data_IF_294192143071
#
_entry.id   IF_294192143071
#
_cell.length_a   1.000
_cell.length_b   1.000
_cell.length_c   1.000
_cell.angle_alpha   90.00
_cell.angle_beta   90.00
_cell.angle_gamma   90.00
#
_symmetry.space_group_name_H-M   'P 1'
#
loop_
_entity.id
_entity.type
_entity.pdbx_description
1 polymer ?
#
# COMPACT_ATOMS: atom_id res chain seq x y z
N UNK A 1 22.20 26.77 -11.50
CA UNK A 1 21.43 26.16 -10.42
C UNK A 1 21.31 24.47 -11.15
N UNK A 2 21.37 23.32 -10.14
CA UNK A 2 20.97 22.25 -10.81
C UNK A 2 19.85 22.08 -10.31
N UNK A 3 18.33 22.59 -11.14
CA UNK A 3 17.32 21.79 -10.75
C UNK A 3 17.42 20.42 -10.68
N UNK A 4 17.58 20.08 -9.37
CA UNK A 4 17.35 18.66 -8.65
C UNK A 4 16.02 18.55 -9.60
N UNK A 5 16.35 17.23 -10.13
CA UNK A 5 14.80 16.19 -10.82
C UNK A 5 13.90 16.28 -9.71
N UNK A 6 12.85 16.41 -9.78
CA UNK A 6 12.03 15.62 -8.44
C UNK A 6 11.39 14.65 -9.25
N UNK A 7 11.39 13.59 -8.52
CA UNK A 7 10.73 12.03 -9.61
C UNK A 7 8.91 12.27 -9.49
N UNK A 8 8.43 11.83 -10.50
CA UNK A 8 7.04 11.57 -10.56
C UNK A 8 6.65 10.52 -9.35
N UNK A 9 7.33 9.37 -9.26
CA UNK A 9 6.71 8.31 -8.73
C UNK A 9 8.14 7.77 -7.55
N UNK A 10 7.59 7.76 -6.06
CA UNK A 10 8.46 6.63 -5.21
C UNK A 10 7.69 5.51 -5.34
N UNK A 11 8.76 4.12 -5.80
CA UNK A 11 8.20 2.93 -5.16
C UNK A 11 8.93 2.49 -3.73
N UNK A 12 7.95 2.07 -2.71
CA UNK A 12 8.60 2.42 -1.57
C UNK A 12 8.09 0.35 -1.19
N UNK A 13 9.23 0.07 -1.06
CA UNK A 13 9.48 -1.60 -1.10
C UNK A 13 9.89 -1.99 1.25
N UNK A 14 9.16 -2.14 1.86
CA UNK A 14 9.37 -3.03 3.20
C UNK A 14 9.82 -4.69 2.84
N UNK A 15 10.86 -4.69 3.55
CA UNK A 15 11.42 -6.20 3.40
C UNK A 15 12.26 -6.29 4.20
N UNK A 16 12.46 -7.67 4.30
CA UNK A 16 13.40 -8.61 5.23
C UNK A 16 14.76 -8.94 4.70
N UNK A 17 15.85 -9.15 5.84
CA UNK A 17 16.32 -10.11 4.77
C UNK A 17 16.82 -11.22 4.57
N UNK A 18 15.99 -11.65 4.82
CA UNK A 18 15.45 -13.67 4.50
C UNK A 18 14.67 -13.36 3.22
N UNK A 19 14.42 -12.41 3.19
CA UNK A 19 13.75 -12.39 1.25
C UNK A 19 14.27 -11.25 0.34
N UNK A 20 15.69 -11.18 0.34
CA UNK A 20 16.48 -10.90 -0.88
C UNK A 20 16.60 -11.61 -2.25
N UNK A 21 15.77 -13.02 -2.76
CA UNK A 21 15.65 -13.29 -4.01
C UNK A 21 14.70 -12.79 -4.43
N UNK A 22 13.27 -12.86 -3.50
CA UNK A 22 12.08 -12.33 -4.06
C UNK A 22 12.35 -10.59 -4.30
N UNK A 23 13.10 -9.51 -3.44
CA UNK A 23 13.55 -8.39 -3.75
C UNK A 23 13.81 -8.46 -4.42
N UNK A 24 14.89 -8.71 -4.90
CA UNK A 24 15.88 -9.27 -6.03
C UNK A 24 15.11 -8.95 -7.58
N UNK A 25 14.02 -9.73 -7.71
CA UNK A 25 13.45 -10.19 -8.68
C UNK A 25 12.11 -8.89 -8.91
N UNK A 26 11.58 -8.72 -7.79
CA UNK A 26 10.96 -7.26 -8.00
C UNK A 26 11.57 -5.95 -8.65
N UNK A 27 12.82 -6.02 -7.61
CA UNK A 27 13.33 -4.36 -7.94
C UNK A 27 13.95 -4.31 -9.24
N UNK A 28 14.66 -5.81 -10.09
CA UNK A 28 14.97 -5.73 -11.21
C UNK A 28 13.94 -5.54 -12.30
N UNK A 29 13.05 -6.06 -12.48
CA UNK A 29 11.17 -5.70 -13.11
C UNK A 29 10.78 -4.20 -12.70
N UNK A 30 10.80 -3.96 -11.73
CA UNK A 30 10.65 -1.89 -11.57
C UNK A 30 11.90 -1.44 -12.23
N UNK A 31 13.14 -1.44 -12.44
CA UNK A 31 13.95 -0.76 -13.08
C UNK A 31 14.08 -0.97 -14.37
N UNK A 32 14.23 -2.57 -15.07
CA UNK A 32 13.51 -2.81 -16.35
C UNK A 32 12.73 -1.73 -16.82
N UNK A 33 11.66 -2.01 -16.12
CA UNK A 33 9.89 -0.94 -16.82
C UNK A 33 10.40 0.24 -17.03
N UNK A 34 11.25 0.71 -16.01
CA UNK A 34 11.56 2.77 -15.43
C UNK A 34 12.58 2.70 -16.80
N UNK A 35 13.45 1.98 -17.33
CA UNK A 35 14.37 2.41 -18.12
C UNK A 35 13.93 2.10 -19.63
N UNK A 36 13.09 0.83 -19.59
CA UNK A 36 12.52 0.42 -21.23
C UNK A 36 11.71 1.81 -21.75
N UNK A 37 11.49 2.72 -20.74
CA UNK A 37 10.67 4.24 -21.07
C UNK A 37 11.46 5.42 -20.88
N UNK A 38 12.72 5.13 -20.57
CA UNK A 38 13.28 6.36 -20.50
C UNK A 38 13.27 7.00 -18.90
N UNK A 39 12.55 6.25 -18.40
CA UNK A 39 11.75 7.22 -17.55
C UNK A 39 12.41 7.05 -16.26
N UNK A 40 13.59 6.70 -15.78
CA UNK A 40 14.83 6.18 -14.97
C UNK A 40 14.96 7.66 -13.71
N UNK A 41 14.78 8.73 -13.89
CA UNK A 41 14.66 9.46 -13.32
C UNK A 41 13.38 10.01 -12.87
N UNK A 42 12.48 10.00 -13.25
CA UNK A 42 11.01 9.88 -13.01
C UNK A 42 10.78 8.85 -12.02
N UNK A 43 11.59 7.90 -11.72
CA UNK A 43 11.26 7.02 -10.40
C UNK A 43 12.48 6.52 -9.69
N UNK A 44 11.75 6.73 -8.45
CA UNK A 44 12.50 6.60 -7.22
C UNK A 44 12.22 4.82 -6.46
N UNK A 45 13.07 4.21 -6.17
CA UNK A 45 12.88 2.86 -5.64
C UNK A 45 13.65 3.24 -4.26
N UNK A 46 12.87 3.52 -3.07
CA UNK A 46 13.41 3.36 -1.93
C UNK A 46 13.17 1.67 -0.92
N UNK A 47 14.19 1.39 -0.60
CA UNK A 47 13.92 -0.22 0.46
C UNK A 47 14.14 0.45 1.88
N UNK A 48 13.47 -0.49 2.45
CA UNK A 48 14.05 -0.69 4.30
C UNK A 48 14.10 -1.78 4.06
N UNK A 49 14.84 -2.52 4.91
CA UNK A 49 15.40 -3.39 4.85
C UNK A 49 15.58 -3.78 6.14
N UNK A 50 15.12 -5.15 7.24
CA UNK A 50 15.66 -5.12 8.35
C UNK A 50 15.39 -6.87 8.72
N UNK A 51 15.77 -7.59 9.62
CA UNK A 51 16.11 -8.87 10.06
C UNK A 51 14.86 -8.91 11.03
N UNK A 52 13.27 -8.65 10.21
CA UNK A 52 12.34 -8.86 11.39
C UNK A 52 12.05 -8.30 12.66
N UNK A 53 13.07 -7.58 13.05
CA UNK A 53 12.84 -6.86 14.34
C UNK A 53 12.07 -5.42 14.21
N UNK A 54 12.18 -4.87 12.98
CA UNK A 54 11.24 -3.53 12.55
C UNK A 54 9.62 -4.13 12.33
N UNK A 55 8.39 -3.45 12.67
CA UNK A 55 7.01 -3.82 12.15
C UNK A 55 7.03 -3.25 11.24
N UNK A 56 6.45 -3.66 10.36
CA UNK A 56 6.03 -2.94 9.20
C UNK A 56 5.45 -1.52 8.84
N UNK A 57 4.72 -1.26 9.75
CA UNK A 57 4.03 -0.07 10.08
C UNK A 57 5.25 0.64 10.28
N UNK A 58 5.86 0.96 11.04
CA UNK A 58 7.33 1.61 11.38
C UNK A 58 8.60 1.77 9.89
N UNK A 59 8.41 0.54 9.18
CA UNK A 59 9.23 0.23 7.96
C UNK A 59 8.16 0.99 6.54
N UNK A 60 6.79 1.25 6.86
CA UNK A 60 6.35 2.26 6.06
C UNK A 60 6.38 3.23 6.40
N UNK A 61 6.26 4.34 7.48
CA UNK A 61 6.64 4.94 7.79
C UNK A 61 8.08 6.30 7.69
N UNK A 62 8.88 4.73 7.73
CA UNK A 62 10.24 5.77 7.30
C UNK A 62 10.80 5.95 5.95
N UNK A 63 10.08 5.06 5.21
CA UNK A 63 10.16 4.74 3.87
C UNK A 63 9.26 6.19 3.02
N UNK A 64 7.73 6.29 3.73
CA UNK A 64 7.08 7.53 3.39
C UNK A 64 7.75 9.11 3.63
N UNK A 65 8.71 9.10 4.87
CA UNK A 65 9.09 10.10 5.37
C UNK A 65 10.56 10.51 4.38
N UNK A 66 11.24 9.31 3.60
CA UNK A 66 12.21 9.56 2.56
C UNK A 66 11.98 9.92 1.39
N UNK A 67 10.84 9.53 1.02
CA UNK A 67 10.22 9.37 -0.34
C UNK A 67 10.22 11.30 -0.61
N UNK A 68 10.78 10.87 -2.25
CA UNK A 68 11.01 12.22 -2.72
C UNK A 68 10.11 12.60 -4.22
N UNK A 69 9.57 11.41 -4.54
CA UNK A 69 8.57 11.78 -5.67
C UNK A 69 7.04 12.19 -5.39
N UNK A 70 6.59 12.90 -6.06
CA UNK A 70 5.35 13.54 -6.31
C UNK A 70 4.41 12.80 -5.54
N UNK A 71 3.78 11.31 -6.18
CA UNK A 71 3.39 10.46 -5.69
C UNK A 71 4.12 9.15 -4.72
N UNK A 72 3.79 8.83 -4.21
CA UNK A 72 4.17 7.28 -3.28
C UNK A 72 3.36 5.85 -3.95
N UNK A 73 3.53 4.97 -3.90
CA UNK A 73 3.08 4.01 -3.75
C UNK A 73 4.22 2.87 -2.88
N UNK A 74 3.53 1.67 -1.71
CA UNK A 74 4.15 0.71 -1.72
C UNK A 74 4.23 -0.81 -2.56
N UNK A 75 5.04 -1.56 -2.64
CA UNK A 75 5.03 -2.84 -3.05
C UNK A 75 5.32 -3.45 -2.30
N UNK A 76 5.05 -4.60 -1.93
CA UNK A 76 5.54 -5.67 -1.01
C UNK A 76 6.33 -6.89 -2.06
N UNK A 77 7.36 -6.90 -1.06
CA UNK A 77 9.06 -7.66 -1.88
C UNK A 77 8.09 -9.30 -2.29
N UNK A 78 7.58 -9.64 -1.81
CA UNK A 78 6.20 -11.22 -2.38
C UNK A 78 5.48 -11.07 -3.02
N UNK A 79 5.20 -9.92 -3.94
CA UNK A 79 4.29 -9.14 -4.83
C UNK A 79 4.71 -9.71 -5.98
N UNK A 80 3.75 -9.38 -7.39
CA UNK A 80 4.31 -8.85 -8.39
C UNK A 80 3.67 -7.80 -9.17
N UNK A 81 4.24 -7.34 -9.82
CA UNK A 81 3.71 -6.03 -10.89
C UNK A 81 3.31 -6.42 -11.99
N UNK A 82 2.62 -6.23 -12.94
CA UNK A 82 1.89 -6.00 -14.47
C UNK A 82 3.06 -5.80 -15.20
N UNK A 83 3.59 -5.70 -16.31
CA UNK A 83 4.52 -5.58 -17.68
C UNK A 83 4.16 -3.79 -17.66
N UNK A 84 3.06 -3.41 -17.71
CA UNK A 84 3.12 -1.86 -17.68
C UNK A 84 2.59 -1.11 -16.25
N UNK A 85 3.04 -1.92 -15.38
CA UNK A 85 3.06 -1.00 -13.86
C UNK A 85 3.51 0.42 -14.11
N UNK A 86 4.65 0.32 -14.46
CA UNK A 86 5.38 1.64 -14.21
C UNK A 86 5.00 2.65 -15.33
N UNK A 87 4.23 2.24 -16.33
CA UNK A 87 4.20 2.92 -17.54
C UNK A 87 2.34 3.84 -16.89
N UNK A 88 1.91 2.83 -16.82
CA UNK A 88 0.48 3.48 -16.56
C UNK A 88 0.25 4.31 -15.82
N UNK A 89 1.12 4.05 -14.25
CA UNK A 89 0.77 5.08 -13.33
C UNK A 89 1.66 6.02 -13.74
N UNK A 90 2.90 6.33 -14.33
CA UNK A 90 3.40 7.55 -15.00
C UNK A 90 2.40 8.41 -15.87
N UNK A 91 2.15 7.63 -16.87
CA UNK A 91 1.36 8.07 -17.91
C UNK A 91 0.14 8.88 -17.19
N UNK A 92 -0.80 7.97 -16.45
CA UNK A 92 -1.68 8.69 -15.81
C UNK A 92 -1.41 9.83 -14.52
N UNK A 93 -0.01 9.82 -14.07
CA UNK A 93 0.19 11.22 -12.91
C UNK A 93 0.45 12.32 -14.10
N UNK A 94 1.06 12.26 -15.37
CA UNK A 94 1.92 13.01 -16.20
C UNK A 94 0.24 13.85 -16.57
N UNK A 95 -0.25 12.94 -17.28
CA UNK A 95 -1.81 13.11 -17.61
C UNK A 95 -2.91 14.03 -16.80
N UNK A 96 -2.63 13.62 -15.59
CA UNK A 96 -4.04 14.60 -14.60
C UNK A 96 -3.10 14.87 -13.52
N UNK A 97 -2.47 16.44 -13.47
CA UNK A 97 -1.59 16.99 -12.69
C UNK A 97 -2.72 17.31 -11.45
N UNK A 98 -3.72 17.07 -11.35
CA UNK A 98 -5.01 17.79 -10.40
C UNK A 98 -5.18 16.16 -9.37
N UNK A 99 -4.62 14.98 -9.80
CA UNK A 99 -4.85 13.80 -9.04
C UNK A 99 -4.46 14.11 -7.94
N UNK A 100 -5.16 12.86 -6.86
CA UNK A 100 -4.88 13.22 -5.90
C UNK A 100 -4.72 11.49 -5.65
N UNK A 101 -5.01 11.03 -6.26
CA UNK A 101 -4.19 9.38 -6.69
C UNK A 101 -5.03 8.89 -8.18
N UNK A 102 -4.59 7.42 -7.98
CA UNK A 102 -4.78 6.59 -9.05
C UNK A 102 -5.23 5.37 -8.92
N UNK A 103 -6.67 4.87 -9.42
CA UNK A 103 -7.00 3.54 -8.68
C UNK A 103 -6.12 2.71 -9.18
N UNK A 104 -6.42 1.42 -8.68
CA UNK A 104 -5.24 0.01 -8.80
C UNK A 104 -6.47 -1.02 -9.37
N UNK A 105 -6.42 -1.68 -10.11
CA UNK A 105 -6.82 -3.06 -10.22
C UNK A 105 -5.71 -3.65 -10.08
N UNK A 106 -6.27 -5.10 -9.48
CA UNK A 106 -5.56 -5.83 -9.65
C UNK A 106 -5.89 -7.40 -8.89
N UNK A 107 -5.01 -8.47 -8.50
CA UNK A 107 -5.58 -9.68 -8.76
C UNK A 107 -4.91 -10.34 -7.37
N UNK A 108 -5.84 -11.03 -6.47
CA UNK A 108 -5.38 -11.82 -5.48
C UNK A 108 -5.22 -13.20 -5.77
N UNK A 109 -4.20 -13.94 -5.80
CA UNK A 109 -3.73 -15.26 -6.10
C UNK A 109 -3.82 -15.85 -4.80
N UNK A 110 -4.46 -17.03 -4.18
CA UNK A 110 -4.16 -17.95 -2.95
C UNK A 110 -2.97 -19.03 -3.24
N UNK A 111 -2.23 -18.63 -2.85
CA UNK A 111 -0.57 -19.63 -3.38
C UNK A 111 -0.81 -20.18 -4.96
N UNK A 112 -0.84 -18.84 -5.31
CA UNK A 112 -0.79 -18.98 -6.57
C UNK A 112 -2.12 -19.68 -7.53
N UNK A 113 -2.82 -20.05 -6.94
CA UNK A 113 -4.24 -19.88 -7.79
C UNK A 113 -5.65 -19.36 -7.05
N UNK A 114 -6.80 -19.52 -7.35
CA UNK A 114 -7.92 -18.67 -7.04
C UNK A 114 -7.79 -17.49 -7.44
N UNK A 115 -7.61 -16.90 -9.18
CA UNK A 115 -7.86 -14.95 -9.14
C UNK A 115 -8.75 -15.02 -8.52
N UNK A 116 -8.81 -13.72 -8.08
CA UNK A 116 -10.30 -13.03 -7.39
C UNK A 116 -9.40 -11.43 -7.77
N UNK A 117 -10.26 -10.57 -8.16
CA UNK A 117 -10.31 -9.33 -8.76
C UNK A 117 -10.19 -8.32 -7.22
N UNK A 118 -9.32 -7.42 -7.65
CA UNK A 118 -9.01 -6.22 -6.25
C UNK A 118 -8.88 -5.11 -6.95
N UNK A 119 -9.88 -4.48 -6.54
CA UNK A 119 -10.15 -2.86 -6.66
C UNK A 119 -10.04 -1.93 -5.60
N UNK A 120 -8.91 -0.84 -5.71
CA UNK A 120 -9.32 0.30 -5.19
C UNK A 120 -9.72 1.30 -6.00
N UNK A 121 -10.82 2.03 -4.96
CA UNK A 121 -10.88 3.35 -5.63
C UNK A 121 -12.25 3.95 -4.21
N UNK A 122 -11.70 5.09 -4.65
CA UNK A 122 -11.94 6.28 -3.61
C UNK A 122 -13.26 6.11 -3.64
N UNK A 123 -14.24 5.21 -4.39
CA UNK A 123 -15.55 4.81 -4.37
C UNK A 123 -15.92 4.09 -3.17
N UNK A 124 -15.13 3.33 -2.73
CA UNK A 124 -15.44 2.40 -1.40
C UNK A 124 -14.81 2.84 -0.19
N UNK A 125 -15.57 2.85 0.61
CA UNK A 125 -15.21 3.65 1.99
C UNK A 125 -15.25 2.33 3.11
N UNK A 126 -14.84 1.34 2.87
CA UNK A 126 -14.66 -0.11 3.88
C UNK A 126 -14.14 -1.27 3.04
N UNK A 127 -13.31 -2.14 3.23
CA UNK A 127 -13.09 -3.28 3.24
C UNK A 127 -13.91 -4.15 2.89
N UNK A 128 -14.36 -4.51 2.07
CA UNK A 128 -14.97 -5.49 1.74
C UNK A 128 -15.23 -6.84 0.59
N UNK A 129 -15.68 -7.79 0.71
CA UNK A 129 -15.86 -8.91 -0.32
C UNK A 129 -16.84 -9.04 -0.73
N UNK A 130 -17.58 -8.77 -1.97
CA UNK A 130 -18.77 -8.66 -2.66
C UNK A 130 -18.77 -9.47 -4.03
N UNK A 131 -19.55 -10.34 -4.18
CA UNK A 131 -19.81 -10.95 -5.64
C UNK A 131 -18.04 -11.48 -6.08
N UNK A 132 -17.47 -12.55 -5.21
CA UNK A 132 -16.57 -12.78 -5.53
C UNK A 132 -15.03 -11.36 -5.94
N UNK A 133 -15.26 -10.32 -5.68
CA UNK A 133 -14.14 -9.38 -5.20
C UNK A 133 -13.99 -8.77 -4.22
N UNK A 134 -12.67 -8.19 -4.48
CA UNK A 134 -12.25 -7.55 -2.94
C UNK A 134 -12.17 -6.01 -3.62
N UNK A 135 -13.31 -4.82 -2.98
CA UNK A 135 -13.18 -3.88 -2.92
C UNK A 135 -12.97 -3.16 -1.71
N UNK A 136 -11.77 -2.09 -2.11
CA UNK A 136 -11.32 -1.88 -0.98
C UNK A 136 -11.23 -0.28 -1.21
N UNK A 137 -11.31 1.28 -0.56
CA UNK A 137 -10.27 2.59 -0.34
C UNK A 137 -9.16 2.12 -1.30
N UNK A 138 -8.39 3.23 -1.42
CA UNK A 138 -7.18 3.75 -1.67
C UNK A 138 -6.20 2.86 -0.53
N UNK A 139 -5.21 2.31 -0.75
CA UNK A 139 -4.32 2.03 0.49
C UNK A 139 -3.25 2.19 0.11
N UNK A 140 -2.16 1.44 0.75
CA UNK A 140 -0.73 1.24 0.40
C UNK A 140 -0.30 1.32 -0.94
N UNK A 141 -0.94 -0.16 -1.70
CA UNK A 141 -0.31 0.01 -2.93
C UNK A 141 -1.03 0.59 -3.53
N UNK A 142 -2.12 1.82 -3.56
CA UNK A 142 -2.53 2.46 -4.50
C UNK A 142 -1.59 3.57 -4.72
N UNK A 143 -1.11 4.22 -5.78
CA UNK A 143 -0.37 5.29 -6.05
C UNK A 143 -1.29 6.46 -5.83
N UNK A 144 -0.26 7.15 -4.51
CA UNK A 144 -1.33 8.56 -3.77
C UNK A 144 -0.66 9.58 -3.74
N UNK A 145 -0.58 10.64 -3.87
CA UNK A 145 0.04 12.03 -4.29
C UNK A 145 0.59 12.14 -2.46
N UNK A 146 2.52 12.29 -2.41
CA UNK A 146 3.08 12.38 -0.97
C UNK A 146 2.63 13.30 -0.45
N UNK A 147 2.21 14.21 -0.53
CA UNK A 147 1.91 15.49 0.45
C UNK A 147 0.69 14.65 1.05
N UNK A 148 -0.59 14.20 0.54
CA UNK A 148 -1.77 13.85 1.64
C UNK A 148 -1.53 12.61 2.23
N UNK A 149 -0.36 11.66 1.96
CA UNK A 149 0.15 10.35 2.43
C UNK A 149 1.10 10.50 3.43
N UNK A 150 1.13 11.83 3.73
CA UNK A 150 2.29 11.99 5.00
C UNK A 150 1.81 12.37 5.75
N UNK A 151 0.41 12.66 5.65
CA UNK A 151 -0.73 13.74 6.56
C UNK A 151 -1.21 12.12 7.28
N UNK A 152 -0.68 10.95 6.90
CA UNK A 152 -1.52 10.21 7.83
C UNK A 152 0.17 8.75 8.08
N UNK A 153 0.33 8.86 9.38
CA UNK A 153 0.86 7.94 9.78
C UNK A 153 0.48 6.59 9.56
N UNK A 154 1.03 5.33 9.62
CA UNK A 154 1.03 3.91 9.97
C UNK A 154 1.27 3.60 10.88
N UNK A 155 0.14 2.59 12.17
CA UNK A 155 0.52 2.34 12.83
C UNK A 155 1.56 1.35 12.74
N UNK A 156 2.67 1.36 13.89
CA UNK A 156 3.74 0.67 13.97
C UNK A 156 3.62 -0.81 14.31
N UNK A 157 2.48 -1.66 13.80
CA UNK A 157 2.57 -2.97 14.08
C UNK A 157 2.22 -3.84 12.73
N UNK A 158 2.76 -5.12 12.61
CA UNK A 158 2.63 -6.21 11.65
C UNK A 158 1.83 -6.38 10.66
N UNK A 159 0.28 -6.11 11.41
CA UNK A 159 -1.18 -6.39 11.34
C UNK A 159 -1.83 -5.62 10.99
N UNK A 160 -2.85 -4.74 10.06
CA UNK A 160 -3.70 -4.68 9.83
C UNK A 160 -3.46 -2.83 9.79
N UNK A 161 -2.39 -2.57 9.97
CA UNK A 161 -1.96 -0.99 9.55
C UNK A 161 -2.42 -0.71 8.41
N UNK A 162 -2.03 -1.02 7.29
CA UNK A 162 -2.63 -0.96 5.80
C UNK A 162 -3.96 -0.63 5.78
N UNK A 163 -4.85 -1.35 6.43
CA UNK A 163 -6.52 -1.30 6.45
C UNK A 163 -6.82 -0.31 7.17
N UNK A 164 -5.93 0.15 8.59
CA UNK A 164 -6.21 0.74 9.12
C UNK A 164 -5.89 2.23 8.74
N UNK A 165 -5.19 2.72 8.30
CA UNK A 165 -4.04 3.81 6.94
C UNK A 165 -5.30 3.99 6.25
N UNK A 166 -5.74 3.15 5.11
CA UNK A 166 -6.50 3.50 4.35
C UNK A 166 -7.78 3.83 5.07
N UNK A 167 -8.37 3.54 5.77
CA UNK A 167 -9.59 3.84 6.37
C UNK A 167 -9.57 5.45 6.88
N UNK A 168 -8.42 5.59 7.21
CA UNK A 168 -8.20 7.03 8.48
C UNK A 168 -8.34 7.95 7.02
N UNK A 169 -7.53 7.57 5.77
CA UNK A 169 -7.82 8.55 4.42
C UNK A 169 -9.05 8.89 3.72
N UNK A 170 -9.87 7.52 3.66
CA UNK A 170 -10.85 7.40 3.40
C UNK A 170 -12.23 8.24 3.80
N UNK A 171 -12.20 7.92 5.31
CA UNK A 171 -12.99 9.24 6.24
C UNK A 171 -12.68 10.43 6.76
N UNK A 172 -11.47 10.81 6.01
CA UNK A 172 -10.67 12.21 6.29
C UNK A 172 -11.53 12.75 5.01
N UNK A 173 -11.99 12.01 3.73
CA UNK A 173 -12.36 12.48 2.51
C UNK A 173 -11.14 13.36 1.85
N UNK A 174 -9.52 12.62 1.93
CA UNK A 174 -8.65 13.98 2.18
C UNK A 174 -8.53 13.25 0.16
N UNK A 175 -9.15 11.95 -0.39
CA UNK A 175 -8.78 11.74 -2.04
C UNK A 175 -9.98 12.42 -2.77
N UNK A 176 -10.22 13.49 -3.49
CA UNK A 176 -11.12 13.75 -4.46
C UNK A 176 -10.90 13.29 -5.84
N UNK A 177 -9.92 13.79 -6.35
CA UNK A 177 -9.93 13.64 -7.27
C UNK A 177 -8.77 12.21 -7.96
N UNK A 178 -9.99 10.96 -8.48
CA UNK A 178 -9.42 10.08 -8.89
C UNK A 178 -9.37 9.94 -10.11
N UNK A 179 -8.03 9.31 -10.27
CA UNK A 179 -7.76 9.07 -11.40
C UNK A 179 -7.74 7.36 -11.91
N UNK A 180 -9.43 6.88 -12.66
CA UNK A 180 -9.25 5.19 -12.98
C UNK A 180 -8.01 4.56 -13.84
N UNK A 181 -7.45 3.47 -13.42
CA UNK A 181 -6.67 2.82 -13.96
C UNK A 181 -7.65 1.41 -14.39
N UNK A 182 -7.93 1.24 -15.53
CA UNK A 182 -8.56 -0.58 -15.84
C UNK A 182 -7.59 -1.65 -16.22
N UNK A 183 -6.04 -1.33 -16.50
CA UNK A 183 -5.25 -2.07 -16.63
C UNK A 183 -5.42 -3.30 -15.15
N UNK A 184 -5.00 -4.34 -14.96
CA UNK A 184 -4.70 -5.18 -14.13
C UNK A 184 -3.60 -5.17 -13.78
N UNK A 185 -2.88 -4.47 -13.11
CA UNK A 185 -1.71 -3.87 -12.60
C UNK A 185 -0.69 -4.32 -11.50
N UNK A 186 -1.44 -5.00 -10.45
CA UNK A 186 -0.81 -5.63 -9.09
C UNK A 186 -1.81 -7.12 -9.24
N UNK A 187 -0.57 -8.19 -8.76
CA UNK A 187 -0.42 -9.09 -8.47
C UNK A 187 0.33 -9.73 -7.12
N UNK A 188 -1.40 -9.69 -5.85
CA UNK A 188 -0.80 -9.87 -4.78
C UNK A 188 -0.81 -11.58 -4.11
N UNK A 189 0.33 -12.20 -4.14
CA UNK A 189 0.28 -13.25 -3.57
C UNK A 189 0.32 -13.62 -1.91
N UNK A 190 -1.41 -13.96 -1.76
CA UNK A 190 -2.16 -14.63 -0.34
C UNK A 190 -1.30 -15.84 -0.12
N UNK A 191 -0.77 -15.61 0.60
CA UNK A 191 0.10 -17.09 1.34
C UNK A 191 -1.18 -18.41 1.68
N UNK A 192 -2.08 -17.38 2.54
CA UNK A 192 -3.63 -18.05 2.91
C UNK A 192 -3.82 -19.07 2.17
N UNK A 193 -4.49 -20.46 2.29
CA UNK A 193 -5.36 -21.25 1.39
C UNK A 193 -6.71 -20.32 1.45
N UNK A 194 -6.99 -20.71 -0.15
CA UNK A 194 -8.32 -20.00 -0.38
C UNK A 194 -9.31 -20.53 0.50
N UNK A 195 -9.68 -21.99 1.14
CA UNK A 195 -10.64 -22.09 1.54
C UNK A 195 -10.72 -21.47 3.01
N UNK A 196 -9.58 -21.54 3.37
CA UNK A 196 -9.67 -20.45 5.14
C UNK A 196 -9.84 -19.25 4.66
N UNK A 197 -9.46 -18.58 3.25
CA UNK A 197 -9.93 -16.93 3.17
C UNK A 197 -11.67 -17.23 3.01
N UNK A 198 -11.76 -18.20 2.31
CA UNK A 198 -13.20 -17.98 1.65
C UNK A 198 -14.40 -18.20 3.28
N UNK A 199 -13.89 -18.93 4.07
CA UNK A 199 -14.61 -18.92 5.24
C UNK A 199 -14.80 -17.77 6.01
N UNK A 200 -13.68 -16.96 5.62
CA UNK A 200 -13.23 -15.63 6.53
C UNK A 200 -14.43 -14.82 5.62
N UNK A 201 -14.28 -14.69 4.19
CA UNK A 201 -15.36 -13.71 3.29
C UNK A 201 -16.70 -14.06 3.51
N UNK A 202 -17.21 -14.90 3.62
CA UNK A 202 -18.46 -15.36 4.07
C UNK A 202 -19.21 -15.01 5.25
N UNK A 203 -18.41 -14.72 6.16
CA UNK A 203 -18.65 -14.59 7.48
C UNK A 203 -18.40 -13.36 7.84
N UNK A 204 -17.82 -12.22 6.73
CA UNK A 204 -17.34 -11.11 6.84
C UNK A 204 -18.79 -10.32 6.97
N UNK A 205 -19.76 -10.00 6.46
CA UNK A 205 -20.99 -9.24 7.21
C UNK A 205 -21.37 -9.18 8.25
N UNK A 206 -21.28 -10.80 8.49
CA UNK A 206 -21.57 -10.91 10.52
C UNK A 206 -20.54 -10.12 11.15
N UNK A 207 -19.48 -10.90 10.88
CA UNK A 207 -18.47 -10.00 11.72
C UNK A 207 -18.26 -8.58 11.84
N UNK A 208 -18.64 -8.10 10.25
CA UNK A 208 -18.65 -6.85 10.31
C UNK A 208 -19.98 -5.67 11.02
N UNK A 209 -20.73 -6.70 11.03
CA UNK A 209 -21.71 -6.37 11.70
C UNK A 209 -22.15 -6.11 13.26
N UNK A 210 -21.15 -7.50 13.71
CA UNK A 210 -20.45 -7.47 15.43
C UNK A 210 -19.49 -6.57 16.11
N UNK A 211 -19.32 -5.76 15.01
CA UNK A 211 -17.57 -5.21 15.32
C UNK A 211 -17.00 -5.47 15.44
N UNK A 212 -16.67 -6.99 14.85
CA UNK A 212 -15.29 -7.94 14.65
C UNK A 212 -14.46 -7.88 13.49
N UNK A 213 -13.68 -6.46 12.93
CA UNK A 213 -13.49 -6.11 12.57
C UNK A 213 -11.99 -6.46 12.44
N UNK A 214 -10.76 -6.76 11.76
CA UNK A 214 -9.51 -6.45 11.82
C UNK A 214 -9.06 -5.40 12.77
N UNK A 215 -9.63 -4.26 11.82
CA UNK A 215 -9.16 -2.96 12.24
C UNK A 215 -9.15 -2.50 13.75
N UNK A 216 -10.27 -3.09 14.49
CA UNK A 216 -10.82 -2.89 15.23
C UNK A 216 -9.94 -3.12 16.54
N UNK A 217 -9.15 -4.79 16.18
CA UNK A 217 -8.27 -5.30 17.34
C UNK A 217 -6.93 -4.20 17.41
N UNK A 218 -6.45 -3.71 16.28
CA UNK A 218 -5.86 -2.85 16.13
C UNK A 218 -6.09 -1.75 17.74
N UNK A 219 -7.03 -1.30 17.38
CA UNK A 219 -7.78 0.10 18.12
C UNK A 219 -7.92 -0.59 19.67
N UNK A 220 -7.79 -2.06 19.86
CA UNK A 220 -7.57 -2.61 21.44
C UNK A 220 -5.94 -2.45 21.35
N UNK A 221 -5.15 -3.14 20.50
CA UNK A 221 -3.77 -3.14 21.32
C UNK A 221 -3.05 -1.63 21.00
N UNK A 222 -3.94 -0.33 20.80
CA UNK A 222 -3.72 0.87 21.09
C UNK A 222 -3.44 1.29 21.84
N UNK A 223 -4.95 0.72 22.87
CA UNK A 223 -5.81 1.56 23.99
C UNK A 223 -4.41 0.68 25.11
N UNK A 224 -4.49 -0.72 24.51
CA UNK A 224 -3.29 -1.40 25.44
C UNK A 224 -2.19 -1.18 25.94
N UNK A 225 -1.40 -0.44 25.25
CA UNK A 225 0.04 0.21 25.38
C UNK A 225 -0.53 1.18 26.41
N UNK A 226 0.47 1.35 27.65
CA UNK A 226 0.26 2.38 28.44
C UNK A 226 0.93 3.89 27.57
N UNK A 227 0.15 5.43 27.55
CA UNK A 227 1.27 6.28 27.02
C UNK A 227 2.24 6.52 28.65
N UNK A 228 3.55 5.97 27.91
CA UNK A 228 4.67 6.36 28.70
C UNK A 228 4.82 7.58 28.70
N UNK A 229 4.12 8.73 28.86
CA UNK A 229 4.32 10.11 29.80
C UNK A 229 5.73 9.85 30.01
N UNK A 230 6.22 10.59 29.64
CA UNK A 230 7.99 11.38 29.74
C UNK A 230 7.98 12.61 30.55
N UNK A 231 7.21 12.25 31.31
CA UNK A 231 7.36 13.12 32.27
C UNK A 231 8.83 13.04 33.10
N UNK A 232 10.21 13.81 32.70
CA UNK A 232 11.35 14.06 33.26
C UNK A 232 10.66 15.38 34.53
N UNK A 233 11.39 14.71 35.40
CA UNK A 233 11.60 15.50 36.34
C UNK A 233 12.37 16.96 36.04
N UNK A 234 12.25 18.25 36.13
CA UNK A 234 13.05 19.12 36.30
C UNK A 234 13.55 19.09 37.68
N UNK A 235 14.96 19.35 38.03
CA UNK A 235 16.17 20.24 38.80
C UNK A 235 17.72 19.95 38.56
#
# INVERSE_FOLDING_TARGET
MSTSHEPLLSILIPTLDSRRELLDGLVGELERQAEHQGASTDVEILLRRDDGSEPVGAKRNRLLAAASGRFVVFVDDDDRVGEQYVSRILEAIRSHPAADCISLRGEIRFRGRHPRPLIHSVRYHDWRHCAGRYLRPPCHITPIRRDIAREYAFAEVDRAEDMDWSLRISRAGALRNEVLLDDVLYFYQCRQRFITRWFLDVSQPLRHLLGLKSVNLLALHKRAKPRVDSAGPGS
#
